data_IF_962569855967
#
_entry.id   IF_962569855967
#
_cell.length_a   1.000
_cell.length_b   1.000
_cell.length_c   1.000
_cell.angle_alpha   90.00
_cell.angle_beta   90.00
_cell.angle_gamma   90.00
#
_symmetry.space_group_name_H-M   'P 1'
#
loop_
_entity.id
_entity.type
_entity.pdbx_description
1 polymer ?
#
# COMPACT_ATOMS: atom_id res chain seq x y z
N UNK A 1 -7.34 7.48 -21.97
CA UNK A 1 -7.76 6.02 -21.02
C UNK A 1 -8.62 5.76 -20.50
N UNK A 2 -9.33 3.97 -20.96
CA UNK A 2 -10.75 4.02 -20.47
C UNK A 2 -10.43 3.86 -18.80
N UNK A 3 -11.54 4.59 -18.18
CA UNK A 3 -11.51 4.50 -16.34
C UNK A 3 -10.85 2.99 -15.88
N UNK A 4 -11.61 2.00 -16.51
CA UNK A 4 -11.03 0.62 -15.92
C UNK A 4 -9.64 0.32 -16.03
N UNK A 5 -8.77 1.06 -17.24
CA UNK A 5 -7.45 0.95 -17.82
C UNK A 5 -6.98 2.29 -16.65
N UNK A 6 -7.33 2.57 -16.33
CA UNK A 6 -6.83 3.68 -15.26
C UNK A 6 -6.65 3.09 -13.59
N UNK A 7 -8.24 2.52 -13.49
CA UNK A 7 -8.27 1.95 -12.27
C UNK A 7 -7.17 0.69 -12.18
N UNK A 8 -7.09 -0.02 -13.04
CA UNK A 8 -5.78 -1.05 -13.27
C UNK A 8 -4.49 -0.63 -12.78
N UNK A 9 -4.47 0.90 -13.10
CA UNK A 9 -3.15 1.22 -12.73
C UNK A 9 -2.90 1.87 -11.98
N UNK A 10 -3.92 2.31 -11.36
CA UNK A 10 -3.65 3.34 -10.09
C UNK A 10 -3.98 2.10 -8.88
N UNK A 11 -4.68 0.64 -9.07
CA UNK A 11 -4.78 -0.28 -8.27
C UNK A 11 -3.08 -0.97 -7.92
N UNK A 12 -2.37 -1.05 -8.93
CA UNK A 12 -0.85 -1.26 -8.90
C UNK A 12 0.27 -0.19 -7.89
N UNK A 13 -0.04 0.77 -8.86
CA UNK A 13 0.65 1.82 -8.70
C UNK A 13 0.30 2.57 -6.74
N UNK A 14 -0.88 2.28 -6.24
CA UNK A 14 -0.69 2.45 -4.74
C UNK A 14 0.06 1.74 -4.11
N UNK A 15 0.06 0.11 -3.96
CA UNK A 15 1.15 -0.65 -2.98
C UNK A 15 2.38 -0.27 -3.76
N UNK A 16 3.12 0.05 -4.47
CA UNK A 16 4.66 0.69 -5.03
C UNK A 16 4.45 2.04 -4.27
N UNK A 17 4.15 2.82 -3.96
CA UNK A 17 4.26 4.12 -3.60
C UNK A 17 4.15 4.13 -2.15
N UNK A 18 3.23 3.20 -1.59
CA UNK A 18 3.07 2.58 -0.22
C UNK A 18 4.45 1.77 0.33
N UNK A 19 4.81 0.74 -0.40
CA UNK A 19 6.43 0.10 -0.45
C UNK A 19 7.25 1.22 -0.18
N UNK A 20 7.59 2.13 -1.55
CA UNK A 20 8.75 2.87 -1.17
C UNK A 20 8.85 3.96 -0.30
N UNK A 21 7.42 4.52 0.15
CA UNK A 21 7.77 5.48 1.54
C UNK A 21 7.87 4.78 2.61
N UNK A 22 7.29 3.17 3.16
CA UNK A 22 8.17 2.72 4.00
C UNK A 22 9.20 2.16 3.99
N UNK A 23 10.25 2.04 2.77
CA UNK A 23 11.15 1.36 2.44
C UNK A 23 11.57 3.11 2.49
N UNK A 24 11.77 4.15 2.76
CA UNK A 24 12.26 5.56 2.89
C UNK A 24 12.16 5.66 4.23
N UNK A 25 11.02 5.24 4.89
CA UNK A 25 11.51 5.68 6.31
C UNK A 25 12.01 4.63 7.43
N UNK A 26 11.91 3.19 6.98
CA UNK A 26 12.95 2.46 7.05
C UNK A 26 14.90 3.09 6.97
N UNK A 27 15.04 3.48 5.74
CA UNK A 27 15.98 3.49 5.27
C UNK A 27 16.80 4.97 5.71
N UNK A 28 15.78 6.06 6.00
CA UNK A 28 16.29 7.43 5.62
C UNK A 28 16.52 7.81 4.25
N UNK A 29 16.25 7.20 3.53
CA UNK A 29 17.16 7.71 2.22
C UNK A 29 16.81 9.04 1.31
N UNK A 30 15.78 9.16 1.72
CA UNK A 30 15.18 10.93 1.86
C UNK A 30 14.57 11.39 2.94
N UNK A 31 15.15 12.67 3.72
CA UNK A 31 15.08 13.53 4.91
C UNK A 31 13.47 13.48 4.99
N UNK A 32 12.38 13.04 5.10
CA UNK A 32 10.98 13.82 4.99
C UNK A 32 10.55 13.88 6.42
N UNK A 33 9.88 14.92 6.70
CA UNK A 33 9.09 15.04 8.38
C UNK A 33 8.31 14.19 8.59
N UNK A 34 7.57 13.63 7.77
CA UNK A 34 6.71 12.65 7.75
C UNK A 34 6.87 11.71 9.24
N UNK A 35 8.20 11.35 9.90
CA UNK A 35 8.43 10.89 11.09
C UNK A 35 7.48 8.96 10.36
N UNK A 36 6.40 8.49 11.82
CA UNK A 36 6.59 6.89 11.33
C UNK A 36 4.95 7.18 10.45
N UNK A 37 4.27 8.49 9.78
CA UNK A 37 3.51 8.42 9.00
C UNK A 37 3.62 7.21 7.88
N UNK A 38 4.58 7.82 7.08
CA UNK A 38 4.54 6.66 6.00
C UNK A 38 4.21 4.73 6.32
N UNK A 39 4.39 4.40 7.37
CA UNK A 39 4.07 3.13 7.88
C UNK A 39 2.52 2.89 8.40
N UNK A 40 1.45 4.12 7.95
CA UNK A 40 0.28 3.91 8.11
C UNK A 40 -0.43 4.47 7.15
N UNK A 41 -0.31 5.01 6.04
CA UNK A 41 -0.43 5.25 4.75
C UNK A 41 -1.20 4.12 4.22
N UNK A 42 -0.84 2.45 4.33
CA UNK A 42 -1.22 1.34 3.50
C UNK A 42 -2.69 1.36 4.20
N UNK A 43 -3.20 1.85 5.69
CA UNK A 43 -4.34 1.63 6.30
C UNK A 43 -5.58 2.29 5.21
N UNK A 44 -5.48 3.50 5.10
CA UNK A 44 -5.83 4.59 3.97
C UNK A 44 -5.72 4.22 2.62
N UNK A 45 -4.99 4.03 1.91
CA UNK A 45 -4.46 3.78 0.56
C UNK A 45 -5.10 2.16 0.40
N UNK A 46 -4.59 1.40 0.72
CA UNK A 46 -5.01 0.15 0.58
C UNK A 46 -5.96 -0.45 0.14
N UNK A 47 -7.04 -0.10 1.02
CA UNK A 47 -8.49 -0.32 0.56
C UNK A 47 -9.17 0.12 -0.90
N UNK A 48 -8.28 1.48 -0.72
CA UNK A 48 -8.61 2.30 -2.19
C UNK A 48 -8.20 1.57 -3.46
N UNK A 49 -7.13 0.79 -3.25
CA UNK A 49 -6.40 0.15 -4.31
C UNK A 49 -7.15 -0.86 -4.54
N UNK A 50 -7.44 -1.89 -3.80
CA UNK A 50 -8.35 -3.18 -3.84
C UNK A 50 -10.00 -2.36 -4.40
N UNK A 51 -10.81 -1.62 -3.79
CA UNK A 51 -11.93 -1.43 -4.66
C UNK A 51 -11.19 -0.53 -5.97
N UNK A 52 -10.40 -0.26 -6.53
CA UNK A 52 -9.48 0.26 -7.97
C UNK A 52 -9.81 -1.07 -9.29
N UNK A 53 -9.13 -2.58 -7.93
CA UNK A 53 -8.64 -3.35 -8.06
C UNK A 53 -9.90 -4.28 -8.77
N UNK A 54 -10.89 -4.05 -8.06
CA UNK A 54 -12.10 -4.64 -8.14
C UNK A 54 -12.83 -3.98 -9.68
N UNK A 55 -12.88 -2.60 -9.09
CA UNK A 55 -13.54 -1.92 -10.74
C UNK A 55 -12.68 -2.31 -12.00
N UNK A 56 -11.76 -2.75 -11.89
CA UNK A 56 -10.47 -2.99 -13.26
C UNK A 56 -10.87 -4.62 -13.65
N UNK A 57 -11.94 -5.33 -12.67
CA UNK A 57 -10.96 -7.01 -12.99
C UNK A 57 -11.67 -7.59 -14.20
N UNK A 58 -12.44 -6.78 -14.77
CA UNK A 58 -13.63 -7.48 -16.04
C UNK A 58 -12.82 -6.85 -17.18
N UNK A 59 -11.71 -5.91 -16.92
CA UNK A 59 -11.30 -5.50 -18.44
C UNK A 59 -9.64 -5.74 -17.98
N UNK A 60 -9.08 -5.97 -17.12
CA UNK A 60 -7.90 -6.97 -16.77
C UNK A 60 -7.62 -7.79 -15.76
N UNK A 61 -7.87 -8.95 -15.91
CA UNK A 61 -7.91 -9.37 -14.78
C UNK A 61 -6.82 -9.93 -13.92
N UNK A 62 -5.77 -9.93 -14.63
CA UNK A 62 -3.88 -10.42 -14.09
C UNK A 62 -3.80 -9.10 -13.51
N UNK A 63 -3.92 -7.98 -13.79
CA UNK A 63 -3.75 -6.42 -13.31
C UNK A 63 -4.40 -6.48 -11.96
N UNK A 64 -5.82 -6.96 -12.19
CA UNK A 64 -7.06 -6.32 -11.04
C UNK A 64 -6.25 -7.52 -9.78
N UNK A 65 -5.87 -8.81 -9.89
CA UNK A 65 -5.46 -9.81 -9.24
C UNK A 65 -3.92 -9.69 -8.30
N UNK A 66 -3.43 -8.64 -9.37
CA UNK A 66 -2.02 -8.71 -8.73
C UNK A 66 -2.43 -7.38 -7.61
N UNK A 67 -3.11 -6.09 -8.21
CA UNK A 67 -3.98 -5.08 -7.25
C UNK A 67 -4.26 -5.48 -5.89
N UNK A 68 -5.38 -6.46 -6.07
CA UNK A 68 -6.27 -6.90 -4.79
C UNK A 68 -5.01 -7.63 -3.82
N UNK A 69 -3.85 -8.50 -4.24
CA UNK A 69 -2.53 -9.13 -4.15
C UNK A 69 -1.76 -8.13 -3.29
N UNK A 70 -1.10 -7.22 -3.87
CA UNK A 70 -0.29 -6.35 -3.60
C UNK A 70 -0.55 -5.40 -2.60
N UNK A 71 -2.26 -5.03 -2.71
CA UNK A 71 -2.78 -4.11 -1.37
C UNK A 71 -3.31 -4.78 -0.43
N UNK A 72 -3.51 -6.02 -0.12
CA UNK A 72 -4.19 -7.04 1.00
C UNK A 72 -3.18 -7.17 1.40
N UNK A 73 -1.53 -7.35 0.84
CA UNK A 73 -0.40 -7.45 1.42
C UNK A 73 0.00 -6.35 2.38
N UNK A 74 -0.13 -5.35 1.73
CA UNK A 74 0.12 -3.60 2.20
C UNK A 74 -0.95 -3.13 3.48
N UNK A 75 -2.03 -3.94 3.75
CA UNK A 75 -2.96 -3.98 4.66
C UNK A 75 -2.60 -3.69 5.99
N UNK A 76 -2.29 -5.07 6.35
CA UNK A 76 -1.93 -5.44 7.97
C UNK A 76 -0.71 -4.63 8.01
N UNK A 77 0.17 -4.66 7.17
CA UNK A 77 1.48 -3.85 7.58
C UNK A 77 2.01 -3.20 8.36
N UNK A 78 0.37 -2.37 8.73
CA UNK A 78 1.00 -1.26 9.96
C UNK A 78 0.59 -1.91 11.42
N UNK A 79 -0.32 -2.89 11.66
CA UNK A 79 -0.37 -3.86 12.59
C UNK A 79 0.86 -4.52 13.06
N UNK A 80 1.28 -5.31 11.94
CA UNK A 80 2.62 -5.77 11.99
C UNK A 80 3.78 -4.92 12.67
N UNK A 81 3.95 -3.79 12.11
CA UNK A 81 4.65 -2.68 12.95
C UNK A 81 4.43 -2.14 14.10
N UNK A 82 2.95 -2.03 14.05
CA UNK A 82 2.74 -1.76 15.97
C UNK A 82 2.77 -2.60 16.89
N UNK A 83 2.58 -4.46 16.19
CA UNK A 83 2.97 -5.39 17.09
C UNK A 83 4.13 -4.97 17.31
N UNK A 84 5.48 -5.19 16.25
CA UNK A 84 6.60 -5.46 16.03
C UNK A 84 7.45 -4.43 17.08
N UNK A 85 6.78 -2.92 17.33
CA UNK A 85 6.78 -1.93 18.09
C UNK A 85 7.03 -2.19 19.44
N UNK A 86 5.64 -2.41 20.08
CA UNK A 86 5.13 -3.00 21.11
C UNK A 86 6.40 -4.07 21.82
N UNK A 87 6.62 -5.26 20.89
CA UNK A 87 7.54 -5.95 21.44
C UNK A 87 8.76 -5.84 21.36
N UNK A 88 9.59 -4.95 20.83
CA UNK A 88 10.67 -4.71 20.54
C UNK A 88 11.31 -3.60 21.91
N UNK A 89 10.20 -2.96 21.42
CA UNK A 89 10.26 -1.42 23.14
C UNK A 89 9.56 -1.32 24.06
N UNK A 90 8.73 -2.31 24.18
CA UNK A 90 8.55 -2.78 25.72
C UNK A 90 7.37 -2.20 26.23
N UNK A 91 6.46 -1.08 25.34
CA UNK A 91 5.48 -0.53 26.10
C UNK A 91 3.71 -1.59 26.29
#
# INVERSE_FOLDING_TARGET
>A
MNVKKAAAVFSITIPIISAILIINFFTGFMSIPWQGMPVFFPLLLSPIGIILAFVSIKTNKRCAVYGIVLNAIMFPFPFFWFIGGALLFGV
#
